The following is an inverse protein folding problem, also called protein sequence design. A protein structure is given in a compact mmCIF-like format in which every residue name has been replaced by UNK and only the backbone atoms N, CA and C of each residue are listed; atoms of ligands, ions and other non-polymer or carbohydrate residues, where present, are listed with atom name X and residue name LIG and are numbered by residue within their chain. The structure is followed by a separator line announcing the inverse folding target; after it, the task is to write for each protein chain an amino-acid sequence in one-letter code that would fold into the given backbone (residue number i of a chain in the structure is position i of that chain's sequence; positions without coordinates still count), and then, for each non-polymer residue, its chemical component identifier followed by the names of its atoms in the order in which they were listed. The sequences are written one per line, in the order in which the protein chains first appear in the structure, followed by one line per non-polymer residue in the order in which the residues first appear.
data_IF_198100920431
#
_entry.id   IF_198100920431
#
_cell.length_a   1.000
_cell.length_b   1.000
_cell.length_c   1.000
_cell.angle_alpha   90.00
_cell.angle_beta   90.00
_cell.angle_gamma   90.00
#
_symmetry.space_group_name_H-M   'P 1'
#
loop_
_entity.id
_entity.type
_entity.pdbx_description
1 polymer ?
#
# COMPACT_ATOMS: atom_id res chain seq x y z
N UNK A 1 -2.55 -18.57 -2.20
CA UNK A 1 -3.36 -18.53 -3.66
C UNK A 1 -2.60 -17.14 -4.48
N UNK A 2 -2.11 -17.71 -5.45
CA UNK A 2 -1.58 -16.45 -6.33
C UNK A 2 -2.70 -15.27 -6.67
N UNK A 3 -2.52 -14.36 -6.72
CA UNK A 3 -2.86 -12.74 -7.09
C UNK A 3 -2.97 -12.80 -8.49
N UNK A 4 -2.82 -13.79 -9.52
CA UNK A 4 -2.78 -13.53 -11.13
C UNK A 4 -3.26 -15.08 -11.37
N UNK A 5 -4.23 -14.86 -12.71
CA UNK A 5 -4.09 -16.30 -13.67
C UNK A 5 -4.55 -15.82 -14.52
N UNK A 6 -4.26 -16.83 -15.48
CA UNK A 6 -4.05 -17.09 -17.19
C UNK A 6 -5.38 -17.24 -17.30
N UNK A 7 -5.88 -17.23 -18.32
CA UNK A 7 -7.69 -17.62 -18.73
C UNK A 7 -7.25 -17.69 -20.20
N UNK A 8 -7.41 -18.85 -20.54
CA UNK A 8 -7.16 -19.51 -22.04
C UNK A 8 -7.85 -20.86 -22.90
N UNK A 9 -7.99 -20.70 -24.12
CA UNK A 9 -8.85 -21.35 -24.73
C UNK A 9 -8.20 -22.55 -24.70
N UNK A 10 -8.70 -23.74 -24.65
CA UNK A 10 -8.12 -25.38 -24.40
C UNK A 10 -6.86 -25.57 -24.97
N UNK A 11 -6.94 -25.25 -26.66
CA UNK A 11 -5.64 -25.51 -27.43
C UNK A 11 -4.57 -24.82 -27.56
N UNK A 12 -4.38 -23.81 -26.48
CA UNK A 12 -3.55 -22.89 -26.02
C UNK A 12 -3.30 -22.89 -24.48
N UNK A 13 -3.91 -24.02 -23.66
CA UNK A 13 -3.71 -24.28 -22.08
C UNK A 13 -1.51 -24.51 -22.17
N UNK A 14 -1.28 -25.22 -23.40
CA UNK A 14 0.69 -25.46 -22.64
C UNK A 14 1.11 -24.00 -22.78
N UNK A 15 0.59 -23.13 -23.39
CA UNK A 15 1.42 -21.66 -23.22
C UNK A 15 1.06 -20.94 -22.06
N UNK A 16 -0.38 -20.77 -21.95
CA UNK A 16 -0.91 -20.53 -21.14
C UNK A 16 -0.07 -21.12 -19.77
N UNK A 17 0.04 -22.24 -19.45
CA UNK A 17 0.90 -22.72 -18.51
C UNK A 17 2.46 -22.25 -18.39
N UNK A 18 2.66 -22.25 -19.57
CA UNK A 18 3.96 -21.37 -19.74
C UNK A 18 4.64 -20.16 -19.16
N UNK A 19 3.60 -19.15 -19.31
CA UNK A 19 2.82 -18.17 -18.96
C UNK A 19 2.72 -18.09 -17.32
N UNK A 20 1.66 -18.86 -17.25
CA UNK A 20 1.63 -19.03 -15.55
C UNK A 20 2.84 -19.29 -14.70
N UNK A 21 3.37 -20.21 -14.91
CA UNK A 21 4.76 -20.87 -14.27
C UNK A 21 5.90 -19.34 -14.21
N UNK A 22 6.24 -18.66 -15.14
CA UNK A 22 6.99 -17.55 -15.00
C UNK A 22 6.48 -16.44 -14.08
N UNK A 23 4.90 -15.82 -13.98
CA UNK A 23 4.09 -15.41 -13.22
C UNK A 23 4.18 -15.55 -12.04
N UNK A 24 3.83 -17.25 -11.59
CA UNK A 24 3.55 -17.77 -10.58
C UNK A 24 2.04 -17.37 -10.42
N UNK A 25 0.84 -18.05 -11.47
CA UNK A 25 0.08 -17.74 -11.52
C UNK A 25 -0.83 -18.76 -11.48
N UNK A 26 -2.18 -18.94 -11.57
CA UNK A 26 -2.93 -19.79 -11.57
C UNK A 26 -3.39 -20.09 -13.40
N UNK A 27 -3.78 -21.12 -13.86
CA UNK A 27 -5.05 -21.08 -15.27
C UNK A 27 -5.79 -21.60 -15.22
N UNK A 28 -7.13 -21.08 -15.53
CA UNK A 28 -8.27 -21.40 -15.93
C UNK A 28 -8.55 -21.20 -17.60
N UNK A 29 -9.38 -23.04 -17.85
CA UNK A 29 -9.75 -23.24 -19.48
C UNK A 29 -10.83 -22.00 -19.48
N UNK A 30 -11.05 -21.19 -20.86
CA UNK A 30 -11.96 -20.32 -20.91
C UNK A 30 -13.35 -21.05 -21.48
N UNK A 31 -14.51 -20.19 -21.08
CA UNK A 31 -15.41 -20.95 -20.48
C UNK A 31 -16.55 -20.27 -20.48
N UNK A 32 -17.75 -20.10 -20.72
CA UNK A 32 -19.21 -19.11 -20.17
C UNK A 32 -18.83 -18.28 -19.07
N UNK A 33 -18.45 -19.12 -17.84
CA UNK A 33 -18.03 -18.36 -16.53
C UNK A 33 -16.82 -18.10 -16.10
N UNK A 34 -15.40 -18.03 -17.35
CA UNK A 34 -13.83 -18.03 -16.98
C UNK A 34 -14.10 -16.77 -16.45
N UNK A 35 -14.26 -15.54 -16.90
CA UNK A 35 -13.91 -14.25 -16.39
C UNK A 35 -14.55 -13.70 -15.33
N UNK A 36 -15.85 -14.41 -15.27
CA UNK A 36 -16.54 -14.36 -13.72
C UNK A 36 -16.19 -14.88 -12.75
N UNK A 37 -15.67 -15.77 -13.00
CA UNK A 37 -14.36 -16.96 -11.63
C UNK A 37 -13.18 -15.91 -11.36
N UNK A 38 -12.43 -15.86 -12.46
CA UNK A 38 -11.58 -14.84 -12.14
C UNK A 38 -11.49 -13.30 -11.86
N UNK A 39 -12.72 -12.32 -12.23
CA UNK A 39 -12.64 -11.46 -11.92
C UNK A 39 -13.32 -11.20 -10.36
N UNK A 40 -14.15 -12.42 -9.89
CA UNK A 40 -14.37 -12.76 -8.45
C UNK A 40 -13.01 -13.08 -7.29
N UNK A 41 -11.79 -13.96 -8.16
CA UNK A 41 -10.92 -14.27 -7.11
C UNK A 41 -9.44 -13.82 -7.37
N UNK A 42 -8.97 -13.14 -8.66
CA UNK A 42 -8.16 -12.83 -8.75
C UNK A 42 -8.16 -11.21 -9.14
N UNK A 43 -6.61 -10.58 -9.25
CA UNK A 43 -6.21 -8.96 -8.88
C UNK A 43 -5.54 -8.88 -10.06
N UNK A 44 -5.25 -9.71 -11.18
CA UNK A 44 -4.16 -9.72 -12.29
C UNK A 44 -4.63 -11.04 -12.76
N UNK A 45 -5.45 -10.33 -14.63
CA UNK A 45 -5.89 -11.36 -15.40
C UNK A 45 -4.48 -11.39 -16.79
N UNK A 46 -4.36 -12.57 -17.20
CA UNK A 46 -3.66 -12.68 -18.75
C UNK A 46 -4.77 -13.79 -19.17
N UNK A 47 -5.18 -12.61 -20.49
CA UNK A 47 -6.55 -13.26 -21.46
C UNK A 47 -5.88 -13.49 -22.71
N UNK A 48 -5.27 -15.01 -22.76
CA UNK A 48 -4.46 -15.69 -23.89
C UNK A 48 -5.64 -15.55 -24.88
N UNK A 49 -5.94 -14.99 -25.76
CA UNK A 49 -7.39 -14.94 -26.83
C UNK A 49 -7.41 -14.13 -27.38
N UNK A 50 -8.04 -13.75 -28.26
CA UNK A 50 -8.29 -12.30 -29.36
C UNK A 50 -8.97 -11.07 -28.16
N UNK A 51 -8.68 -10.10 -28.46
CA UNK A 51 -9.27 -8.87 -27.75
C UNK A 51 -10.66 -8.80 -28.05
N UNK A 52 -10.92 -9.02 -28.59
CA UNK A 52 -12.76 -8.82 -28.85
C UNK A 52 -13.21 -9.92 -28.08
N UNK A 53 -12.62 -11.05 -28.08
CA UNK A 53 -13.20 -12.41 -27.33
C UNK A 53 -12.99 -11.80 -25.58
N UNK A 54 -11.66 -11.73 -25.15
CA UNK A 54 -11.50 -10.57 -23.83
C UNK A 54 -12.64 -9.61 -23.93
N UNK A 55 -12.44 -8.72 -24.11
CA UNK A 55 -13.17 -7.28 -23.98
C UNK A 55 -14.73 -7.78 -23.92
N UNK A 56 -15.18 -8.68 -24.65
CA UNK A 56 -16.54 -8.95 -24.51
C UNK A 56 -17.32 -9.76 -23.22
N UNK A 57 -16.01 -10.89 -23.13
CA UNK A 57 -16.46 -11.49 -22.09
C UNK A 57 -16.57 -10.59 -20.73
N UNK A 58 -15.25 -9.66 -20.63
CA UNK A 58 -15.27 -8.70 -19.37
C UNK A 58 -16.07 -7.41 -19.06
N UNK A 59 -16.57 -7.22 -20.41
CA UNK A 59 -17.62 -5.93 -20.50
C UNK A 59 -18.71 -6.22 -19.41
N UNK A 60 -18.93 -7.05 -19.26
CA UNK A 60 -20.73 -6.80 -17.97
C UNK A 60 -19.92 -7.22 -16.89
N UNK A 61 -18.69 -7.08 -16.47
CA UNK A 61 -18.43 -7.16 -15.38
C UNK A 61 -17.62 -6.04 -14.66
N UNK A 62 -17.28 -5.36 -15.61
CA UNK A 62 -16.67 -3.77 -15.37
C UNK A 62 -17.67 -3.27 -14.12
N UNK A 63 -17.28 -2.59 -13.49
CA UNK A 63 -17.77 -1.91 -12.41
C UNK A 63 -17.15 -0.88 -11.94
N UNK A 64 -15.78 -1.05 -11.46
CA UNK A 64 -15.10 0.11 -11.28
C UNK A 64 -13.75 0.09 -11.26
N UNK A 65 -13.17 1.65 -12.26
CA UNK A 65 -11.93 1.58 -12.57
C UNK A 65 -10.63 1.35 -11.16
N UNK A 66 -11.13 1.51 -10.07
CA UNK A 66 -9.99 0.92 -8.81
C UNK A 66 -10.42 -0.04 -8.36
N UNK A 67 -11.34 -1.02 -8.47
CA UNK A 67 -11.78 -2.00 -8.00
C UNK A 67 -11.55 -3.48 -9.01
N UNK A 68 -11.68 -3.36 -10.49
CA UNK A 68 -11.68 -3.63 -11.52
C UNK A 68 -10.34 -4.65 -11.76
N UNK A 69 -10.16 -5.88 -11.50
CA UNK A 69 -8.87 -6.79 -11.67
C UNK A 69 -8.46 -5.72 -13.06
N UNK A 70 -6.68 -5.81 -13.06
CA UNK A 70 -5.39 -5.56 -13.72
C UNK A 70 -6.10 -6.47 -14.96
N UNK A 71 -6.39 -6.28 -16.34
CA UNK A 71 -6.44 -7.43 -17.56
C UNK A 71 -5.57 -6.80 -18.75
N UNK A 72 -4.80 -7.74 -19.00
CA UNK A 72 -4.29 -8.07 -20.27
C UNK A 72 -4.40 -9.02 -20.86
N UNK A 73 -4.50 -8.68 -22.59
CA UNK A 73 -4.84 -9.51 -23.48
C UNK A 73 -3.77 -9.83 -23.78
N UNK A 74 -3.13 -11.11 -24.18
CA UNK A 74 -2.07 -11.97 -25.05
C UNK A 74 -2.58 -12.51 -26.20
N UNK A 75 -2.04 -12.23 -27.64
CA UNK A 75 -2.70 -13.25 -28.59
C UNK A 75 -2.21 -14.31 -28.52
N UNK A 76 -2.67 -15.33 -29.48
CA UNK A 76 -2.56 -16.65 -29.53
C UNK A 76 -1.02 -16.78 -30.03
N UNK A 77 -0.29 -15.88 -30.99
CA UNK A 77 1.00 -16.33 -30.88
C UNK A 77 1.60 -15.49 -30.55
N UNK A 78 1.60 -14.90 -29.32
CA UNK A 78 2.08 -14.74 -28.35
C UNK A 78 2.80 -13.24 -28.84
N UNK A 79 3.09 -12.52 -29.55
CA UNK A 79 3.61 -11.52 -29.59
C UNK A 79 3.13 -10.32 -28.84
N UNK A 80 2.38 -9.68 -28.82
CA UNK A 80 1.63 -9.03 -27.96
C UNK A 80 1.51 -8.84 -26.91
N UNK A 81 1.57 -8.07 -25.25
CA UNK A 81 0.72 -8.14 -24.54
C UNK A 81 -0.07 -6.58 -24.18
N UNK A 82 -1.44 -6.76 -24.47
CA UNK A 82 -2.11 -5.55 -24.88
C UNK A 82 -2.61 -5.35 -23.04
N UNK A 83 -2.59 -4.04 -22.30
CA UNK A 83 -3.79 -3.92 -21.56
C UNK A 83 -4.50 -3.23 -21.55
N UNK A 84 -5.85 -3.90 -21.32
CA UNK A 84 -7.37 -3.73 -21.42
C UNK A 84 -7.77 -2.58 -20.36
N UNK A 85 -7.52 -3.28 -19.70
CA UNK A 85 -7.90 -2.78 -18.33
C UNK A 85 -7.39 -2.46 -17.08
N UNK A 86 -7.40 -1.68 -16.18
CA UNK A 86 -6.42 -1.58 -15.45
C UNK A 86 -5.06 -0.88 -15.65
N UNK A 87 -4.78 -0.40 -16.33
CA UNK A 87 -3.30 0.10 -16.85
C UNK A 87 -2.80 0.69 -15.98
N UNK A 88 -3.36 2.01 -14.80
CA UNK A 88 -2.88 2.50 -13.42
C UNK A 88 -2.93 1.86 -12.26
N UNK A 89 -3.64 0.57 -12.30
CA UNK A 89 -3.12 -0.52 -10.92
C UNK A 89 -2.96 -1.63 -11.41
N UNK A 90 -1.45 -2.05 -12.56
CA UNK A 90 -1.48 -3.45 -12.36
C UNK A 90 -0.83 -4.15 -14.14
N UNK A 91 -2.46 -3.49 -14.84
CA UNK A 91 -2.01 -3.79 -16.32
C UNK A 91 -1.24 -3.47 -16.75
N UNK A 92 -0.46 -2.48 -17.06
CA UNK A 92 0.96 -2.20 -17.97
C UNK A 92 2.19 -2.86 -17.48
N UNK A 93 2.25 -3.04 -15.58
CA UNK A 93 3.29 -3.73 -14.97
C UNK A 93 3.62 -5.56 -15.34
N UNK A 94 1.56 -5.53 -15.60
CA UNK A 94 1.60 -7.16 -15.87
C UNK A 94 1.97 -7.14 -17.59
N UNK A 95 1.66 -6.73 -18.19
CA UNK A 95 2.29 -6.26 -19.34
C UNK A 95 3.63 -6.30 -20.03
N UNK A 96 4.67 -5.77 -18.71
CA UNK A 96 6.03 -5.35 -19.05
C UNK A 96 6.73 -6.98 -18.34
N UNK A 97 5.94 -7.16 -17.27
CA UNK A 97 6.24 -8.81 -16.90
C UNK A 97 6.28 -9.91 -18.01
N UNK A 98 5.44 -10.05 -18.94
CA UNK A 98 5.67 -10.85 -19.87
C UNK A 98 6.54 -10.47 -20.94
N UNK A 99 7.44 -9.43 -21.00
CA UNK A 99 8.16 -9.14 -21.63
C UNK A 99 9.51 -9.83 -21.52
N UNK A 100 9.47 -10.53 -20.46
CA UNK A 100 10.46 -11.64 -20.17
C UNK A 100 10.26 -12.71 -20.92
N UNK A 101 9.09 -13.24 -21.51
CA UNK A 101 8.57 -14.15 -22.16
C UNK A 101 8.87 -13.89 -23.88
N UNK A 102 9.58 -12.92 -24.13
CA UNK A 102 9.11 -12.48 -25.14
C UNK A 102 8.32 -11.64 -26.02
N UNK A 103 7.31 -11.89 -25.50
CA UNK A 103 5.92 -11.00 -25.29
C UNK A 103 6.04 -9.09 -25.33
N UNK A 104 5.86 -8.72 -26.49
CA UNK A 104 5.85 -7.14 -26.25
C UNK A 104 5.15 -6.28 -25.53
N UNK A 105 4.83 -5.46 -24.86
CA UNK A 105 4.07 -5.12 -24.47
C UNK A 105 3.49 -3.42 -25.07
N UNK A 106 2.45 -3.57 -25.32
CA UNK A 106 1.74 -2.47 -26.25
C UNK A 106 0.83 -1.63 -25.41
N UNK A 107 1.49 -0.93 -24.53
CA UNK A 107 0.98 0.33 -23.66
C UNK A 107 0.23 1.13 -24.16
N UNK A 108 -0.99 1.85 -24.14
CA UNK A 108 -1.31 3.02 -24.85
C UNK A 108 -1.86 4.01 -23.89
N UNK A 109 -1.79 3.87 -22.80
CA UNK A 109 -1.84 4.47 -22.22
C UNK A 109 -1.26 5.90 -21.99
N UNK A 110 -1.48 7.00 -21.99
CA UNK A 110 -0.52 8.66 -22.84
C UNK A 110 -0.08 8.97 -21.91
N UNK A 111 -0.12 8.91 -20.32
CA UNK A 111 1.06 9.02 -19.75
C UNK A 111 2.42 8.68 -19.97
N UNK A 112 2.32 7.35 -19.98
CA UNK A 112 3.28 6.15 -20.26
C UNK A 112 4.42 6.46 -21.15
N UNK A 113 3.43 7.17 -22.44
CA UNK A 113 3.90 7.15 -23.75
C UNK A 113 4.32 8.50 -23.99
N UNK A 114 4.66 9.39 -22.92
CA UNK A 114 5.32 10.47 -22.67
C UNK A 114 6.35 10.46 -21.79
N UNK A 115 6.55 9.16 -21.37
CA UNK A 115 7.37 9.45 -20.06
C UNK A 115 6.96 10.29 -18.69
N UNK A 116 5.82 10.24 -18.34
CA UNK A 116 4.89 11.09 -17.48
C UNK A 116 3.68 10.33 -16.42
N UNK A 117 4.39 10.25 -14.96
CA UNK A 117 3.43 9.39 -14.32
C UNK A 117 2.07 10.15 -13.70
N UNK A 118 1.60 9.52 -13.84
CA UNK A 118 0.29 10.08 -13.31
C UNK A 118 0.02 9.75 -11.91
N UNK A 119 -0.75 10.59 -11.39
CA UNK A 119 -1.26 10.92 -10.37
C UNK A 119 -1.71 9.58 -9.39
N UNK A 120 -2.12 8.69 -10.09
CA UNK A 120 -2.06 7.02 -8.99
C UNK A 120 -0.75 6.18 -9.54
N UNK A 121 0.24 6.44 -10.64
CA UNK A 121 1.29 6.16 -9.99
C UNK A 121 2.23 6.59 -8.85
N UNK A 122 2.21 8.05 -8.84
CA UNK A 122 2.38 8.39 -7.86
C UNK A 122 2.37 8.52 -6.98
N UNK A 123 0.79 8.10 -6.47
CA UNK A 123 0.55 7.56 -5.24
C UNK A 123 1.07 6.31 -4.53
N UNK A 124 1.03 5.24 -5.75
CA UNK A 124 1.34 4.02 -5.61
C UNK A 124 2.83 3.96 -4.94
N UNK A 125 3.66 4.91 -5.65
CA UNK A 125 5.15 4.39 -5.84
C UNK A 125 5.56 5.09 -4.21
N UNK A 126 4.55 6.43 -3.55
CA UNK A 126 5.06 7.11 -2.72
C UNK A 126 3.81 6.71 -1.64
N UNK A 127 3.30 5.71 -1.24
CA UNK A 127 2.76 4.78 -0.74
C UNK A 127 1.62 5.83 0.30
N UNK A 128 0.77 6.38 -0.94
CA UNK A 128 -0.04 7.35 -0.36
C UNK A 128 -1.92 6.64 -1.26
N UNK A 129 -2.61 7.55 -0.59
CA UNK A 129 -4.01 7.30 -0.68
C UNK A 129 -4.67 8.27 -1.18
N UNK A 130 -5.45 8.61 -2.64
CA UNK A 130 -5.39 9.73 -3.24
C UNK A 130 -6.76 9.82 -2.31
N UNK A 131 -7.14 11.34 -1.53
CA UNK A 131 -8.19 11.99 -0.79
C UNK A 131 -9.60 12.07 -1.98
N UNK A 132 -9.27 12.80 -2.93
CA UNK A 132 -9.99 13.51 -3.92
C UNK A 132 -9.94 12.71 -5.31
N UNK A 133 -10.45 11.61 -5.31
CA UNK A 133 -9.97 10.92 -6.20
C UNK A 133 -10.85 11.75 -7.79
N UNK A 134 -11.41 12.02 -7.69
CA UNK A 134 -12.27 13.21 -9.15
C UNK A 134 -11.38 13.93 -9.42
N UNK A 135 -10.10 14.36 -8.86
CA UNK A 135 -9.05 15.46 -9.37
C UNK A 135 -8.16 15.14 -9.99
N UNK A 136 -8.23 13.49 -10.17
CA UNK A 136 -7.04 13.06 -10.72
C UNK A 136 -7.40 12.85 -12.57
N UNK A 137 -8.87 13.10 -12.82
CA UNK A 137 -8.96 13.32 -14.39
C UNK A 137 -8.32 14.61 -14.59
N UNK A 138 -8.63 15.50 -14.11
CA UNK A 138 -7.82 17.26 -14.24
C UNK A 138 -6.29 16.98 -14.57
N UNK A 139 -6.35 16.62 -13.19
CA UNK A 139 -4.47 16.90 -12.92
C UNK A 139 -3.71 15.55 -14.00
N UNK A 140 -4.34 14.53 -14.31
CA UNK A 140 -3.60 13.55 -15.30
C UNK A 140 -3.96 14.26 -16.43
N UNK A 141 -5.07 14.70 -17.06
CA UNK A 141 -5.07 15.58 -18.40
C UNK A 141 -3.67 16.56 -18.77
N UNK A 142 -3.73 17.57 -17.53
CA UNK A 142 -2.65 18.34 -17.45
C UNK A 142 -1.26 18.11 -17.16
N UNK A 143 -0.62 16.93 -16.58
CA UNK A 143 0.38 15.91 -17.37
C UNK A 143 0.97 15.86 -18.44
N UNK A 144 -0.53 15.52 -19.25
CA UNK A 144 0.07 15.15 -21.14
C UNK A 144 0.32 16.61 -21.26
N UNK A 145 -0.14 17.77 -20.95
CA UNK A 145 0.62 18.70 -21.63
C UNK A 145 1.97 19.59 -20.93
N UNK A 146 1.62 19.74 -19.68
CA UNK A 146 3.02 20.01 -19.33
C UNK A 146 3.61 19.62 -18.07
N UNK A 147 4.47 19.54 -17.76
CA UNK A 147 5.32 19.05 -16.19
C UNK A 147 4.39 19.70 -15.00
N UNK A 148 3.67 18.74 -14.17
CA UNK A 148 2.70 19.38 -13.12
C UNK A 148 3.82 19.39 -11.77
N UNK A 149 4.08 20.33 -11.24
CA UNK A 149 4.62 19.88 -9.48
C UNK A 149 3.89 19.26 -9.04
N UNK A 150 4.40 18.51 -8.20
CA UNK A 150 4.68 17.89 -7.11
C UNK A 150 4.83 18.04 -5.85
N UNK A 151 4.28 18.48 -4.89
CA UNK A 151 4.28 19.48 -3.92
C UNK A 151 4.00 18.28 -2.42
N UNK A 152 5.25 18.69 -1.93
CA UNK A 152 5.22 17.02 -0.44
C UNK A 152 5.30 18.46 1.05
N UNK A 153 4.43 18.20 1.68
CA UNK A 153 4.20 18.78 2.72
C UNK A 153 4.88 17.69 4.14
N UNK A 154 5.37 18.40 5.15
CA UNK A 154 5.84 17.43 6.22
C UNK A 154 5.19 17.86 7.42
N UNK A 155 4.69 19.08 7.31
CA UNK A 155 3.94 19.33 8.83
C UNK A 155 4.96 20.02 9.74
N UNK A 156 4.04 20.19 10.84
CA UNK A 156 2.20 20.78 11.09
C UNK A 156 2.01 21.72 10.24
N UNK A 157 0.44 21.29 9.55
CA UNK A 157 0.49 23.11 8.86
C UNK A 157 -0.63 22.50 8.57
N UNK A 158 -1.73 23.88 8.03
CA UNK A 158 -2.89 23.87 7.37
C UNK A 158 -2.58 23.63 5.71
N UNK A 159 -2.99 23.13 4.13
CA UNK A 159 -3.45 23.36 3.33
C UNK A 159 -4.53 23.70 2.44
N UNK A 160 -4.11 24.59 1.99
CA UNK A 160 -5.77 25.14 0.91
C UNK A 160 -4.75 24.86 -0.26
N UNK A 161 -5.81 23.93 -0.99
CA UNK A 161 -5.91 23.82 -2.44
C UNK A 161 -7.14 23.85 -3.31
N UNK A 162 -7.01 24.33 -4.82
CA UNK A 162 -8.28 24.14 -5.50
C UNK A 162 -8.40 23.06 -5.99
N UNK A 163 -10.00 23.34 -6.48
CA UNK A 163 -10.51 21.86 -7.24
C UNK A 163 -9.30 21.14 -8.04
N UNK A 164 -8.50 21.68 -8.67
CA UNK A 164 -7.85 20.90 -9.84
C UNK A 164 -6.58 20.31 -8.93
N UNK A 165 -6.71 20.13 -7.49
CA UNK A 165 -5.50 19.74 -6.54
C UNK A 165 -5.67 18.15 -6.20
N UNK A 166 -4.78 17.21 -6.89
CA UNK A 166 -4.79 15.98 -6.29
C UNK A 166 -4.08 16.15 -4.81
N UNK A 167 -5.09 15.31 -3.84
CA UNK A 167 -4.53 15.30 -2.61
C UNK A 167 -4.27 14.15 -2.27
N UNK A 168 -2.85 13.52 -1.99
CA UNK A 168 -2.22 12.19 -1.41
C UNK A 168 -1.87 12.49 -0.11
N UNK A 169 -2.41 11.36 0.71
CA UNK A 169 -2.42 11.08 2.07
C UNK A 169 -1.34 9.56 2.51
N UNK A 170 -0.48 9.96 3.17
CA UNK A 170 0.53 8.52 3.42
C UNK A 170 -0.62 7.75 3.85
N UNK A 171 0.13 6.41 3.22
CA UNK A 171 -0.91 5.20 3.62
C UNK A 171 -0.39 4.65 4.76
N UNK A 172 -0.33 4.99 5.98
CA UNK A 172 0.05 3.96 7.36
C UNK A 172 -0.80 3.10 7.66
N UNK A 173 -1.04 2.04 7.66
CA UNK A 173 -1.62 0.84 8.25
C UNK A 173 -1.43 0.99 9.44
N UNK A 174 -0.36 0.77 10.52
CA UNK A 174 0.52 0.76 11.24
C UNK A 174 0.59 1.65 12.59
N UNK A 175 0.50 1.82 13.58
CA UNK A 175 0.77 2.54 14.73
C UNK A 175 1.59 1.80 15.61
N UNK A 176 2.85 2.40 15.69
CA UNK A 176 3.58 2.27 16.76
C UNK A 176 4.21 3.01 18.08
N UNK A 177 3.58 2.23 18.99
CA UNK A 177 3.92 2.61 20.43
C UNK A 177 5.29 2.78 21.05
N UNK A 178 5.35 3.55 21.21
CA UNK A 178 6.99 3.53 21.66
C UNK A 178 6.68 4.04 23.24
N UNK A 179 7.26 3.14 24.44
CA UNK A 179 7.61 3.29 25.63
C UNK A 179 9.03 3.66 26.14
N UNK A 180 9.95 4.05 27.05
CA UNK A 180 11.06 4.50 27.04
C UNK A 180 11.65 4.99 28.43
N UNK A 181 12.60 4.79 29.06
CA UNK A 181 12.69 5.68 30.47
C UNK A 181 13.36 6.42 29.97
N UNK A 182 13.61 7.61 30.89
CA UNK A 182 13.97 9.08 30.73
C UNK A 182 14.97 9.11 30.09
N UNK A 183 15.26 10.17 29.52
CA UNK A 183 16.74 10.19 29.29
C UNK A 183 17.37 9.49 27.88
N UNK A 184 17.00 8.45 27.28
CA UNK A 184 16.71 7.84 26.66
C UNK A 184 17.78 8.24 25.68
N UNK A 185 19.04 7.70 24.90
CA UNK A 185 19.54 8.46 23.46
C UNK A 185 18.51 8.08 22.36
N UNK A 186 18.38 8.75 21.13
CA UNK A 186 17.71 9.05 20.10
C UNK A 186 18.37 7.54 19.23
N UNK A 187 19.52 7.32 19.21
CA UNK A 187 19.99 6.40 18.45
C UNK A 187 19.42 4.46 18.84
N UNK A 188 19.17 5.04 20.29
CA UNK A 188 18.68 3.37 20.64
C UNK A 188 17.22 3.21 20.87
N UNK A 189 16.67 4.42 20.56
CA UNK A 189 15.01 4.45 20.27
C UNK A 189 14.71 4.13 18.70
N UNK A 190 15.45 4.52 17.88
CA UNK A 190 15.82 4.54 16.24
C UNK A 190 16.20 2.79 15.91
N UNK A 191 17.14 2.08 17.01
CA UNK A 191 17.69 0.75 16.90
C UNK A 191 16.54 0.10 17.49
N UNK A 192 15.33 0.22 18.55
CA UNK A 192 14.93 -0.52 19.31
C UNK A 192 13.46 -0.77 17.96
N UNK A 193 13.16 0.67 17.91
CA UNK A 193 12.10 0.70 16.81
C UNK A 193 12.41 -0.29 15.37
N UNK A 194 13.59 -0.26 14.75
CA UNK A 194 14.40 -1.28 13.69
C UNK A 194 14.15 -2.53 13.87
N UNK A 195 14.57 -3.45 15.22
CA UNK A 195 13.94 -4.55 15.82
C UNK A 195 13.20 -4.79 15.70
N UNK A 196 12.06 -4.19 16.52
CA UNK A 196 10.56 -4.08 16.27
C UNK A 196 10.01 -4.72 14.76
N UNK A 197 10.52 -4.08 14.03
CA UNK A 197 9.68 -3.52 12.64
C UNK A 197 10.07 -4.97 11.80
N UNK A 198 11.61 -5.29 12.18
CA UNK A 198 12.09 -6.52 11.40
C UNK A 198 11.28 -8.13 11.79
N UNK A 199 11.48 -7.94 13.12
CA UNK A 199 10.60 -8.84 14.23
C UNK A 199 9.20 -8.99 14.12
N UNK A 200 8.44 -7.92 13.75
CA UNK A 200 6.72 -7.45 12.82
C UNK A 200 6.94 -7.97 11.82
N UNK A 201 7.72 -7.80 11.06
CA UNK A 201 7.53 -8.23 9.57
C UNK A 201 6.63 -6.63 8.82
N UNK A 202 7.03 -5.26 9.35
CA UNK A 202 6.37 -4.31 9.15
C UNK A 202 7.41 -3.58 8.37
N UNK A 203 7.13 -2.60 6.80
CA UNK A 203 7.86 -1.58 6.38
C UNK A 203 7.79 -0.30 7.26
N UNK A 204 8.90 0.62 7.67
CA UNK A 204 8.57 1.91 8.49
C UNK A 204 7.38 2.40 7.37
N UNK A 205 7.87 2.51 5.31
CA UNK A 205 6.54 3.26 5.11
C UNK A 205 5.63 2.61 5.25
N UNK A 206 4.92 1.87 6.03
CA UNK A 206 3.72 1.24 6.39
C UNK A 206 2.70 1.90 7.88
N UNK A 207 3.92 2.43 8.33
CA UNK A 207 3.84 3.30 9.25
C UNK A 207 3.41 4.46 9.31
N UNK A 208 2.10 4.94 9.97
CA UNK A 208 1.17 5.80 9.88
C UNK A 208 1.19 6.81 10.99
N UNK A 209 1.99 6.53 12.01
CA UNK A 209 2.24 7.57 13.06
C UNK A 209 2.87 6.89 14.47
N UNK A 210 3.36 7.23 15.30
CA UNK A 210 4.18 7.23 16.72
C UNK A 210 3.46 7.36 17.70
N UNK A 211 3.03 6.81 19.23
CA UNK A 211 1.92 7.01 19.49
C UNK A 211 3.33 7.18 21.47
N UNK A 212 2.64 7.86 22.38
CA UNK A 212 3.53 8.02 23.61
C UNK A 212 2.54 8.84 24.34
N UNK A 213 2.56 8.43 25.48
CA UNK A 213 2.59 9.20 26.76
C UNK A 213 2.71 10.53 26.67
N UNK A 214 1.43 11.90 27.03
CA UNK A 214 2.04 12.93 27.00
C UNK A 214 3.09 13.23 28.32
N UNK A 215 3.44 12.81 29.40
CA UNK A 215 4.48 12.69 30.36
C UNK A 215 5.87 12.47 29.36
N UNK A 216 5.66 12.42 28.42
CA UNK A 216 7.04 11.95 27.22
C UNK A 216 7.35 13.20 26.36
N UNK A 217 6.90 14.45 26.64
CA UNK A 217 6.92 15.67 25.99
C UNK A 217 7.96 16.08 25.76
N UNK A 218 8.84 16.16 26.74
CA UNK A 218 9.95 16.73 27.16
C UNK A 218 11.08 15.60 26.66
N UNK A 219 10.64 14.44 25.99
CA UNK A 219 11.93 13.24 26.23
C UNK A 219 12.69 13.56 24.75
N UNK A 220 13.95 14.70 24.24
CA UNK A 220 14.82 14.77 23.35
C UNK A 220 14.87 13.80 22.52
N UNK A 221 15.18 13.26 23.23
CA UNK A 221 16.10 11.59 22.16
C UNK A 221 14.77 10.81 21.38
N UNK A 222 13.54 10.47 22.45
CA UNK A 222 12.25 10.20 21.47
C UNK A 222 11.95 11.49 20.74
N UNK A 223 11.86 12.33 20.55
CA UNK A 223 11.71 13.18 19.61
C UNK A 223 12.48 13.32 18.24
N UNK A 224 13.87 13.21 18.84
CA UNK A 224 14.86 13.03 17.75
C UNK A 224 14.71 11.72 16.71
N UNK A 225 14.88 10.63 17.44
CA UNK A 225 14.58 9.71 16.79
C UNK A 225 13.27 8.86 15.78
N UNK A 226 12.17 9.48 16.59
CA UNK A 226 10.71 9.67 15.22
C UNK A 226 11.05 10.59 14.28
N UNK A 227 11.91 11.80 14.32
CA UNK A 227 12.00 12.70 13.20
C UNK A 227 12.90 11.89 12.45
N UNK A 228 14.10 11.25 12.38
CA UNK A 228 15.27 10.30 11.85
C UNK A 228 14.28 9.54 11.41
N UNK A 229 13.40 8.73 11.81
CA UNK A 229 12.92 7.91 11.15
C UNK A 229 11.53 8.05 10.18
N UNK A 230 11.39 9.53 9.99
CA UNK A 230 10.50 10.19 9.14
C UNK A 230 8.88 10.21 8.96
N UNK A 231 8.70 10.13 10.89
CA UNK A 231 7.51 9.77 11.41
C UNK A 231 6.67 11.22 12.50
N UNK A 232 5.86 11.02 12.68
CA UNK A 232 5.30 11.49 13.54
C UNK A 232 4.86 11.28 14.64
N UNK A 233 5.21 11.70 15.81
CA UNK A 233 4.89 11.58 17.06
C UNK A 233 3.58 12.29 18.18
N UNK A 234 2.64 11.27 18.31
CA UNK A 234 1.64 11.67 18.75
C UNK A 234 1.27 11.35 19.85
N UNK A 235 1.02 12.77 21.14
CA UNK A 235 1.35 12.27 22.88
C UNK A 235 -0.43 12.26 23.12
N UNK A 236 -0.69 10.92 23.90
CA UNK A 236 -2.04 10.87 24.63
C UNK A 236 -2.09 10.99 25.93
N UNK A 237 -3.28 11.67 26.63
CA UNK A 237 -3.60 11.82 28.35
C UNK A 237 -3.49 10.28 28.67
N UNK A 238 -3.72 10.45 29.90
CA UNK A 238 -3.87 9.28 30.94
C UNK A 238 -4.92 8.73 30.63
N UNK A 239 -6.59 9.26 30.38
CA UNK A 239 -7.51 9.14 30.67
C UNK A 239 -7.72 8.05 28.74
N UNK A 240 -6.96 8.76 27.65
CA UNK A 240 -6.68 8.08 26.68
C UNK A 240 -6.20 6.62 26.50
N UNK A 241 -5.18 6.82 27.16
CA UNK A 241 -4.21 5.36 27.58
C UNK A 241 -4.86 4.44 28.23
N UNK A 242 -5.56 5.26 29.27
CA UNK A 242 -6.36 4.08 30.39
C UNK A 242 -7.60 3.78 29.73
N UNK A 243 -8.15 3.68 28.86
CA UNK A 243 -9.35 3.54 28.36
C UNK A 243 -9.23 2.14 27.60
N UNK A 244 -7.88 2.20 26.86
CA UNK A 244 -7.22 0.77 26.15
C UNK A 244 -7.02 -0.35 27.26
N UNK A 245 -7.74 -1.41 27.23
CA UNK A 245 -7.45 -2.67 27.81
C UNK A 245 -5.58 -2.99 26.82
N UNK A 246 -4.41 -2.53 28.21
CA UNK A 246 -3.40 -2.97 28.08
C UNK A 246 -3.34 -4.43 28.27
N UNK A 247 -3.13 -5.86 27.01
CA UNK A 247 -2.77 -7.37 27.71
C UNK A 247 -1.38 -7.10 28.52
N UNK A 248 -0.86 -6.65 27.97
CA UNK A 248 0.97 -6.55 29.06
C UNK A 248 0.34 -6.32 30.38
N UNK A 249 1.25 -6.80 31.30
CA UNK A 249 1.68 -5.87 32.65
C UNK A 249 2.75 -4.88 32.05
N UNK A 250 2.69 -3.85 32.97
CA UNK A 250 3.48 -2.81 32.62
C UNK A 250 4.08 -2.44 33.86
N UNK A 251 4.96 -1.64 33.95
CA UNK A 251 5.66 -0.60 35.25
C UNK A 251 5.38 0.76 34.99
N UNK A 252 4.35 1.20 34.03
CA UNK A 252 3.85 2.25 33.94
C UNK A 252 2.78 2.40 34.59
N UNK A 253 2.19 1.60 35.90
CA UNK A 253 1.32 1.31 36.85
C UNK A 253 2.13 2.15 37.98
N UNK A 254 3.21 3.08 38.12
CA UNK A 254 4.08 3.85 39.25
C UNK A 254 3.67 5.11 38.66
N UNK A 255 3.32 5.55 37.59
CA UNK A 255 3.08 7.02 36.83
C UNK A 255 1.70 6.45 36.79
N UNK A 256 0.56 6.12 37.09
CA UNK A 256 -0.60 5.95 37.26
C UNK A 256 -1.34 5.29 35.68
N UNK A 257 -0.91 4.64 35.16
CA UNK A 257 -1.02 3.80 33.90
C UNK A 257 -0.96 2.55 33.41
N UNK A 258 -1.99 2.03 32.74
CA UNK A 258 -1.83 0.87 32.50
C UNK A 258 -1.10 0.31 31.48
N UNK A 259 -0.54 1.35 30.75
CA UNK A 259 0.35 0.84 30.06
C UNK A 259 0.86 2.00 29.09
N UNK A 260 1.90 2.11 28.55
CA UNK A 260 2.64 3.30 27.77
C UNK A 260 2.12 2.91 25.63
N UNK A 261 3.01 2.08 25.51
CA UNK A 261 3.36 1.18 24.34
C UNK A 261 2.08 0.73 23.43
N UNK A 262 1.58 -0.62 24.30
CA UNK A 262 0.38 -1.30 23.41
C UNK A 262 -0.51 -0.04 23.79
N UNK A 263 -1.37 0.17 24.90
CA UNK A 263 -2.20 1.73 24.62
C UNK A 263 -1.96 2.95 23.88
N UNK A 264 -1.22 3.13 23.83
CA UNK A 264 -0.56 4.26 22.65
C UNK A 264 -0.91 3.66 21.13
N UNK A 265 -0.54 2.57 21.14
CA UNK A 265 -0.53 2.05 19.57
C UNK A 265 -2.09 2.09 19.11
N UNK A 266 -2.76 1.44 20.18
CA UNK A 266 -3.84 0.83 20.08
C UNK A 266 -5.08 2.30 20.59
N UNK A 267 -4.77 3.39 20.80
CA UNK A 267 -5.49 4.41 21.13
C UNK A 267 -5.40 4.74 19.45
N UNK A 268 -4.82 5.09 19.11
CA UNK A 268 -4.50 5.65 17.66
C UNK A 268 -4.43 4.76 16.34
N UNK A 269 -4.46 3.64 16.70
CA UNK A 269 -4.94 2.91 15.34
C UNK A 269 -6.24 2.49 15.22
N UNK A 270 -6.64 1.77 13.71
CA UNK A 270 -8.16 2.19 13.38
C UNK A 270 -8.65 0.68 13.59
N UNK A 271 -7.97 -0.15 13.85
CA UNK A 271 -8.45 -1.79 13.97
C UNK A 271 -8.56 -1.88 15.02
N UNK A 272 -7.76 -1.40 16.29
CA UNK A 272 -7.54 -1.74 17.29
C UNK A 272 -7.22 -3.08 17.73
N UNK A 273 -5.95 -3.33 16.24
CA UNK A 273 -5.61 -5.18 16.60
C UNK A 273 -4.32 -4.33 17.30
N UNK A 274 -3.56 -5.32 17.75
CA UNK A 274 -2.18 -5.64 18.31
C UNK A 274 -1.52 -6.38 17.13
N UNK A 275 -1.07 -6.27 16.32
CA UNK A 275 -0.11 -6.99 15.18
C UNK A 275 1.40 -7.20 16.19
N UNK A 276 1.61 -6.66 16.93
CA UNK A 276 2.87 -6.78 17.48
C UNK A 276 2.77 -6.84 19.07
N UNK A 277 2.45 -7.47 19.88
CA UNK A 277 2.81 -7.20 21.33
C UNK A 277 4.05 -6.68 21.63
N UNK A 278 4.20 -6.00 23.02
CA UNK A 278 5.08 -5.15 23.64
C UNK A 278 6.21 -6.25 23.45
N UNK A 279 7.58 -5.69 23.32
CA UNK A 279 8.92 -6.14 23.15
C UNK A 279 9.86 -5.02 23.91
N UNK A 280 10.65 -5.16 24.65
CA UNK A 280 11.91 -4.48 25.35
C UNK A 280 12.93 -4.47 25.08
N UNK A 281 13.38 -3.54 24.52
CA UNK A 281 14.83 -3.57 23.93
C UNK A 281 15.75 -2.27 24.51
N UNK A 282 16.41 -3.17 25.81
CA UNK A 282 17.07 -2.06 26.68
C UNK A 282 16.10 -1.33 27.67
N UNK A 283 15.81 0.09 27.28
CA UNK A 283 15.33 0.60 28.13
C UNK A 283 13.66 1.52 26.99
N UNK A 284 14.12 1.16 25.81
CA UNK A 284 12.63 1.14 25.16
C UNK A 284 12.01 0.37 25.16
N UNK A 285 10.73 0.37 24.80
CA UNK A 285 9.49 -0.85 24.50
C UNK A 285 8.77 -0.13 23.38
N UNK A 286 8.62 -1.02 22.61
CA UNK A 286 7.65 -1.01 21.22
C UNK A 286 6.47 -1.97 21.48
N UNK A 287 5.35 -1.45 20.68
CA UNK A 287 3.92 -2.30 20.14
C UNK A 287 3.88 -1.90 18.61
N UNK A 288 3.20 -2.39 18.17
CA UNK A 288 3.07 -1.90 16.70
C UNK A 288 1.50 -2.67 16.83
N UNK A 289 0.18 -1.67 16.21
CA UNK A 289 -1.19 -1.98 16.09
C UNK A 289 -1.69 -1.83 14.81
N UNK A 290 -2.73 -2.23 14.61
CA UNK A 290 -3.49 -1.69 12.90
C UNK A 290 -4.93 -0.73 13.22
#
# INVERSE_FOLDING_TARGET
MTGTVVVALERFLPDARRIADMLGADTIPYGPDAFREAFCRYRRIVALMSAGIAVRGIAPLLADKWRDPAVVVVGPDLRYAVPVVGGHHGANDLARELARLGIEPVITTATETRGRESVEGIAARSGCDIVNRDSTRAVNAAVLDADVPLYAIAGPGIVVAGPGVSFLVRKGEYVVGVGCRKDVPAADVTRAVGEAFREAGVAPAEVLVYATTEKKRGEAGLLAAVADLGGNLVFLDDETLNAEAAPSPSRASLIGLAGVAEPAALAVSKRKELVFAKQTYGSVTVAIAR
#
